data_IF_341761802867
#
_entry.id   IF_341761802867
#
_cell.length_a   1.000
_cell.length_b   1.000
_cell.length_c   1.000
_cell.angle_alpha   90.00
_cell.angle_beta   90.00
_cell.angle_gamma   90.00
#
_symmetry.space_group_name_H-M   'P 1'
#
loop_
_entity.id
_entity.type
_entity.pdbx_description
1 polymer ?
#
# COMPACT_ATOMS: atom_id res chain seq x y z
N UNK A 1 11.53 -2.97 9.49
CA UNK A 1 10.39 -2.72 7.83
C UNK A 1 10.76 -2.30 6.80
N UNK A 2 11.12 -2.47 5.87
CA UNK A 2 11.48 -2.81 4.72
C UNK A 2 10.33 -2.29 3.68
N UNK A 3 10.17 -1.05 3.85
CA UNK A 3 9.42 -0.52 2.38
C UNK A 3 10.41 -0.58 0.96
N UNK A 4 9.68 -1.12 0.86
CA UNK A 4 10.67 -1.60 -0.96
C UNK A 4 9.77 -0.11 -1.53
N UNK A 5 10.74 0.73 -2.01
CA UNK A 5 10.45 1.94 -2.96
C UNK A 5 10.44 1.06 -4.13
N UNK A 6 9.05 0.69 -4.74
CA UNK A 6 8.84 0.16 -6.25
C UNK A 6 9.63 1.33 -7.19
N UNK A 7 10.29 1.60 -7.75
CA UNK A 7 10.42 2.29 -8.87
C UNK A 7 9.82 1.66 -10.18
N UNK A 8 8.73 2.17 -10.57
CA UNK A 8 8.29 1.62 -12.06
C UNK A 8 9.53 1.61 -13.35
N UNK A 9 9.49 0.39 -13.96
CA UNK A 9 10.77 0.17 -15.24
C UNK A 9 10.74 0.72 -16.00
N UNK A 10 9.44 1.93 -16.21
CA UNK A 10 9.26 2.41 -17.59
C UNK A 10 8.22 4.56 -16.66
N UNK A 11 9.32 4.21 -15.82
CA UNK A 11 8.85 6.12 -16.00
C UNK A 11 9.34 7.12 -17.22
N UNK A 12 8.80 7.31 -17.77
CA UNK A 12 8.29 8.29 -18.94
C UNK A 12 8.59 9.61 -18.04
N UNK A 13 9.52 10.87 -17.93
CA UNK A 13 9.17 12.11 -17.41
C UNK A 13 9.12 13.23 -18.54
N UNK A 14 7.92 13.81 -18.63
CA UNK A 14 7.35 14.78 -19.64
C UNK A 14 8.87 15.65 -19.55
N UNK A 15 9.06 16.21 -20.74
CA UNK A 15 10.10 16.93 -20.99
C UNK A 15 11.02 18.37 -20.25
N UNK A 16 9.65 19.07 -19.56
CA UNK A 16 10.09 19.79 -18.38
C UNK A 16 10.32 19.50 -17.15
N UNK A 17 9.71 18.50 -17.22
CA UNK A 17 10.16 17.95 -15.26
C UNK A 17 11.78 17.01 -15.30
N UNK A 18 12.15 16.85 -16.98
CA UNK A 18 13.68 16.09 -16.67
C UNK A 18 14.25 16.91 -16.55
N UNK A 19 14.39 18.47 -17.58
CA UNK A 19 15.24 19.57 -17.41
C UNK A 19 15.55 20.28 -15.86
N UNK A 20 13.94 20.12 -15.09
CA UNK A 20 13.90 20.25 -13.95
C UNK A 20 14.76 19.17 -12.54
N UNK A 21 14.66 17.88 -13.12
CA UNK A 21 15.03 17.01 -12.41
C UNK A 21 16.97 16.70 -12.79
N UNK A 22 17.30 17.04 -13.80
CA UNK A 22 18.39 17.31 -14.00
C UNK A 22 19.05 18.21 -13.72
N UNK A 23 18.73 19.49 -13.82
CA UNK A 23 19.10 20.85 -12.65
C UNK A 23 19.35 20.55 -11.26
N UNK A 24 18.66 19.86 -10.89
CA UNK A 24 18.41 19.46 -9.01
C UNK A 24 19.57 18.27 -9.37
N UNK A 25 19.68 17.55 -9.89
CA UNK A 25 20.97 16.96 -10.05
C UNK A 25 22.41 17.34 -9.70
N UNK A 26 22.47 18.71 -10.87
CA UNK A 26 23.82 19.64 -10.75
C UNK A 26 23.80 20.03 -9.65
N UNK A 27 22.90 21.00 -9.53
CA UNK A 27 22.81 21.69 -7.92
C UNK A 27 22.80 21.03 -6.93
N UNK A 28 22.36 19.85 -6.70
CA UNK A 28 23.20 19.06 -5.82
C UNK A 28 24.54 18.23 -5.32
N UNK A 29 25.06 18.06 -6.86
CA UNK A 29 26.41 18.46 -6.80
C UNK A 29 27.71 19.24 -6.92
N UNK A 30 27.00 20.30 -7.22
CA UNK A 30 27.62 21.99 -7.35
C UNK A 30 28.03 22.57 -5.96
N UNK A 31 26.78 22.23 -4.91
CA UNK A 31 26.63 22.86 -3.44
C UNK A 31 27.29 21.64 -2.20
N UNK A 32 27.52 20.31 -3.16
CA UNK A 32 28.23 19.17 -2.23
C UNK A 32 29.95 19.90 -1.75
N UNK A 33 30.18 20.44 -0.75
CA UNK A 33 31.97 20.57 -0.69
C UNK A 33 32.52 19.65 -0.63
N UNK A 34 33.62 19.62 -1.50
CA UNK A 34 34.65 18.36 -1.45
C UNK A 34 34.97 18.26 -0.47
N UNK A 35 35.31 17.31 0.29
CA UNK A 35 36.19 17.15 1.84
C UNK A 35 35.62 17.49 2.95
N UNK A 36 34.25 17.65 2.91
CA UNK A 36 33.47 18.28 4.16
C UNK A 36 33.08 16.45 4.27
N UNK A 37 33.26 16.05 6.13
CA UNK A 37 32.31 15.01 6.89
C UNK A 37 30.75 15.25 6.36
N UNK A 38 30.22 15.72 6.01
CA UNK A 38 28.94 15.72 5.25
C UNK A 38 28.78 15.29 3.77
N UNK A 39 29.41 15.73 3.20
CA UNK A 39 29.44 15.51 2.03
C UNK A 39 28.56 14.21 1.30
N UNK A 40 29.18 12.92 1.46
CA UNK A 40 28.41 12.01 1.19
C UNK A 40 26.45 11.94 1.72
N UNK A 41 27.08 12.67 2.81
CA UNK A 41 25.09 12.04 3.75
C UNK A 41 24.25 13.64 3.12
N UNK A 42 25.07 14.58 2.44
CA UNK A 42 24.11 15.63 1.39
C UNK A 42 23.80 14.97 0.43
N UNK A 43 24.85 14.33 -0.52
CA UNK A 43 24.58 13.81 -1.53
C UNK A 43 23.39 12.75 -1.19
N UNK A 44 23.49 12.02 -0.43
CA UNK A 44 22.51 10.64 -0.59
C UNK A 44 21.19 11.42 -0.02
N UNK A 45 20.74 12.80 1.00
CA UNK A 45 19.83 13.39 1.33
C UNK A 45 18.90 13.71 -0.15
N UNK A 46 19.91 14.34 -0.84
CA UNK A 46 19.54 15.14 -2.11
C UNK A 46 18.90 14.27 -3.44
N UNK A 47 20.14 12.53 -3.40
CA UNK A 47 19.62 11.96 -4.14
C UNK A 47 18.16 11.12 -3.71
N UNK A 48 17.61 11.05 -2.06
CA UNK A 48 16.79 10.47 -1.75
C UNK A 48 15.29 11.66 -1.90
N UNK A 49 15.48 12.47 -1.95
CA UNK A 49 14.58 13.57 -2.22
C UNK A 49 14.58 13.63 -3.55
N UNK A 50 15.14 13.59 -4.46
CA UNK A 50 15.07 13.52 -6.25
C UNK A 50 14.25 12.10 -6.11
N UNK A 51 14.25 11.19 -5.49
CA UNK A 51 13.93 9.74 -5.95
C UNK A 51 12.48 10.11 -5.25
N UNK A 52 12.27 10.78 -4.42
CA UNK A 52 10.89 10.90 -3.88
C UNK A 52 10.07 11.93 -4.80
N UNK A 53 10.50 13.20 -5.68
CA UNK A 53 10.55 13.54 -6.42
C UNK A 53 9.46 13.15 -7.66
N UNK A 54 10.75 11.77 -8.16
CA UNK A 54 10.25 10.80 -9.29
C UNK A 54 8.93 10.15 -8.96
N UNK A 55 8.94 9.77 -8.33
CA UNK A 55 7.76 8.78 -7.75
C UNK A 55 6.26 9.75 -7.20
N UNK A 56 6.53 10.91 -6.66
CA UNK A 56 5.21 12.26 -6.61
C UNK A 56 5.31 11.86 -8.09
N UNK A 57 5.88 12.51 -9.09
CA UNK A 57 5.44 13.19 -10.72
C UNK A 57 4.87 11.85 -11.21
N UNK A 58 5.37 10.92 -11.14
CA UNK A 58 4.58 9.54 -11.84
C UNK A 58 3.60 9.54 -10.76
N UNK A 59 3.60 9.57 -9.59
CA UNK A 59 2.03 9.03 -9.13
C UNK A 59 0.68 10.38 -9.36
N UNK A 60 1.33 11.50 -9.59
CA UNK A 60 0.67 12.52 -10.17
C UNK A 60 0.21 12.91 -11.47
N UNK A 61 1.38 11.54 -12.34
CA UNK A 61 0.69 11.54 -13.58
C UNK A 61 -0.17 10.57 -14.17
N UNK A 62 -0.04 9.38 -12.88
CA UNK A 62 -0.95 8.31 -13.10
C UNK A 62 -2.22 9.00 -12.38
N UNK A 63 -2.64 9.78 -11.57
CA UNK A 63 -3.65 10.47 -10.41
C UNK A 63 -3.39 11.74 -10.88
N UNK A 64 -3.93 12.44 -11.45
CA UNK A 64 -3.60 13.94 -11.98
C UNK A 64 -4.57 14.73 -10.45
N UNK A 65 -3.55 15.52 -10.07
CA UNK A 65 -4.62 16.16 -8.50
C UNK A 65 -5.53 17.27 -9.02
N UNK A 66 -5.57 17.33 -10.13
CA UNK A 66 -6.33 18.86 -10.92
C UNK A 66 -8.12 17.67 -11.35
N UNK A 67 -8.69 16.93 -11.67
CA UNK A 67 -9.94 16.31 -11.89
C UNK A 67 -10.31 16.27 -11.18
N UNK A 68 -11.04 17.62 -10.93
CA UNK A 68 -12.39 17.99 -10.08
C UNK A 68 -13.33 16.98 -10.63
N UNK A 69 -13.68 15.92 -9.20
CA UNK A 69 -14.63 14.58 -10.09
C UNK A 69 -14.14 13.58 -10.49
N UNK A 70 -12.78 13.43 -10.30
CA UNK A 70 -12.42 12.13 -10.61
C UNK A 70 -11.95 11.63 -9.61
N UNK A 71 -11.82 10.27 -9.40
CA UNK A 71 -11.83 9.75 -7.71
C UNK A 71 -10.34 9.41 -8.26
N UNK A 72 -9.53 9.24 -7.05
CA UNK A 72 -8.22 8.41 -7.12
C UNK A 72 -8.33 7.16 -6.14
N UNK A 73 -7.76 6.31 -6.54
CA UNK A 73 -7.54 4.99 -5.56
C UNK A 73 -6.69 4.95 -4.82
N UNK A 74 -5.81 5.84 -3.97
CA UNK A 74 -4.86 5.78 -3.51
C UNK A 74 -5.24 6.39 -1.68
N UNK A 75 -6.22 7.51 -1.82
CA UNK A 75 -6.56 7.67 -0.18
C UNK A 75 -7.62 6.38 0.20
N UNK A 76 -8.13 5.98 -1.02
CA UNK A 76 -9.18 4.63 -0.59
C UNK A 76 -8.07 3.75 -0.26
N UNK A 77 -7.53 3.32 -0.69
CA UNK A 77 -6.03 1.98 -0.33
C UNK A 77 -5.58 2.50 0.75
N UNK A 78 -5.27 3.37 1.35
CA UNK A 78 -4.34 4.34 2.34
C UNK A 78 -5.90 4.17 3.73
N UNK A 79 -6.95 4.44 3.34
CA UNK A 79 -8.07 4.37 4.41
C UNK A 79 -8.38 2.96 4.39
N UNK A 80 -8.30 2.08 3.71
CA UNK A 80 -8.62 0.70 3.92
C UNK A 80 -7.53 -0.24 4.95
N UNK A 81 -5.91 0.16 4.77
CA UNK A 81 -5.26 -0.24 5.30
C UNK A 81 -5.12 0.09 7.10
N UNK A 82 -5.52 1.54 7.06
CA UNK A 82 -5.64 1.98 8.17
C UNK A 82 -7.31 1.86 9.02
N UNK A 83 -7.88 1.16 8.26
CA UNK A 83 -8.89 0.64 8.83
C UNK A 83 -9.58 -0.90 8.65
N UNK A 84 -8.52 -1.50 8.35
CA UNK A 84 -8.91 -2.80 7.88
C UNK A 84 -9.67 -3.84 9.08
N UNK A 85 -9.54 -3.17 10.51
CA UNK A 85 -9.75 -3.74 11.51
C UNK A 85 -11.57 -3.59 11.76
N UNK A 86 -12.23 -2.72 11.35
CA UNK A 86 -13.27 -2.30 11.16
C UNK A 86 -14.30 -2.87 10.53
N UNK A 87 -15.41 -2.70 10.38
CA UNK A 87 -16.59 -3.30 9.75
C UNK A 87 -16.45 -1.85 8.15
N UNK A 88 -16.17 -2.64 7.40
CA UNK A 88 -16.29 -1.70 6.13
C UNK A 88 -17.07 -2.31 4.92
N UNK A 89 -18.21 -0.90 4.66
CA UNK A 89 -19.18 -1.30 4.00
C UNK A 89 -19.27 -0.26 3.07
N UNK A 90 -19.74 -0.43 1.62
CA UNK A 90 -19.93 0.56 0.17
C UNK A 90 -20.87 2.03 1.16
N UNK A 91 -21.80 1.34 1.76
CA UNK A 91 -22.08 2.84 2.23
C UNK A 91 -21.44 4.01 2.73
N UNK A 92 -20.46 3.45 3.50
CA UNK A 92 -19.57 3.76 4.36
C UNK A 92 -18.38 4.75 3.70
N UNK A 93 -18.32 3.92 2.50
CA UNK A 93 -17.29 4.10 1.35
C UNK A 93 -17.91 5.61 0.32
N UNK A 94 -18.94 5.20 -0.06
CA UNK A 94 -19.57 5.76 -0.49
C UNK A 94 -20.07 7.81 0.11
N UNK A 95 -20.18 7.50 1.50
CA UNK A 95 -20.28 8.55 2.10
C UNK A 95 -18.69 8.83 2.67
N UNK A 96 -17.61 8.22 3.12
CA UNK A 96 -16.52 8.85 3.12
C UNK A 96 -15.58 9.46 2.04
N UNK A 97 -15.73 9.01 0.75
CA UNK A 97 -15.30 9.75 -0.51
C UNK A 97 -15.79 10.40 -1.18
N UNK A 98 -17.35 10.41 -0.93
CA UNK A 98 -18.21 11.40 -1.61
C UNK A 98 -18.62 10.87 -3.25
N UNK A 99 -18.33 9.34 -3.57
CA UNK A 99 -18.18 9.05 -4.97
C UNK A 99 -19.60 7.57 -5.11
N UNK A 100 -20.10 7.37 -5.62
CA UNK A 100 -20.62 5.48 -5.70
C UNK A 100 -19.37 4.72 -5.70
N UNK A 101 -20.26 3.65 -5.39
CA UNK A 101 -18.99 2.55 -4.90
C UNK A 101 -18.48 1.67 -5.94
N UNK A 102 -19.20 1.42 -7.23
CA UNK A 102 -19.35 1.09 -8.34
C UNK A 102 -18.30 1.57 -9.24
N UNK A 103 -18.46 2.88 -9.17
CA UNK A 103 -17.21 3.71 -10.01
C UNK A 103 -16.11 3.33 -8.97
N UNK A 104 -16.18 3.56 -7.55
CA UNK A 104 -15.47 3.69 -6.68
C UNK A 104 -14.33 1.83 -6.75
N UNK A 105 -15.05 1.36 -7.14
CA UNK A 105 -14.80 0.01 -6.98
C UNK A 105 -13.98 -0.67 -8.17
N UNK A 106 -14.79 0.46 -9.67
CA UNK A 106 -14.37 -0.47 -10.81
C UNK A 106 -12.80 0.48 -11.11
N UNK A 107 -12.66 1.77 -10.40
CA UNK A 107 -11.40 2.46 -10.46
C UNK A 107 -10.32 2.26 -9.67
N UNK A 108 -10.73 1.43 -8.69
CA UNK A 108 -10.12 0.84 -7.98
C UNK A 108 -8.96 -0.42 -8.42
N UNK A 109 -10.51 -0.88 -8.97
CA UNK A 109 -9.73 -2.76 -9.95
C UNK A 109 -8.71 -2.02 -11.01
N UNK A 110 -8.68 -1.15 -11.80
CA UNK A 110 -8.11 -0.57 -12.57
C UNK A 110 -6.47 -0.78 -12.79
N UNK A 111 -5.91 0.20 -11.21
CA UNK A 111 -4.97 0.65 -11.03
C UNK A 111 -4.63 -0.94 -9.89
N UNK A 112 -5.41 -1.05 -9.17
CA UNK A 112 -4.71 -2.42 -8.32
C UNK A 112 -5.05 -3.54 -8.86
N UNK A 113 -5.59 -3.79 -10.04
CA UNK A 113 -5.86 -5.27 -9.89
C UNK A 113 -7.15 -6.28 -10.02
N UNK A 114 -7.25 -5.47 -8.91
CA UNK A 114 -8.46 -5.77 -7.82
C UNK A 114 -9.28 -5.40 -7.26
N UNK A 115 -10.81 -5.70 -6.81
CA UNK A 115 -11.82 -5.36 -6.27
C UNK A 115 -11.67 -4.76 -4.95
N UNK A 116 -12.01 -3.48 -4.48
CA UNK A 116 -12.03 -2.85 -2.55
C UNK A 116 -12.07 -4.01 -2.02
N UNK A 117 -13.09 -4.77 -2.22
CA UNK A 117 -12.87 -5.65 -0.92
C UNK A 117 -12.82 -7.32 -0.94
N UNK A 118 -12.32 -7.33 -2.08
CA UNK A 118 -11.10 -8.31 -2.93
C UNK A 118 -9.77 -8.40 -1.80
N UNK A 119 -9.24 -6.83 -1.92
CA UNK A 119 -8.30 -6.16 -1.44
C UNK A 119 -8.14 -6.13 0.05
N UNK A 120 -9.33 -5.81 0.69
CA UNK A 120 -9.67 -5.91 2.27
C UNK A 120 -9.48 -6.99 2.41
N UNK A 121 -9.93 -8.22 1.92
CA UNK A 121 -10.20 -9.32 2.77
C UNK A 121 -8.28 -10.06 2.60
N UNK A 122 -7.65 -9.77 1.35
CA UNK A 122 -6.05 -10.48 1.03
C UNK A 122 -5.28 -9.47 2.43
N UNK A 123 -5.43 -8.51 2.76
CA UNK A 123 -4.78 -7.48 3.52
C UNK A 123 -5.09 -8.31 4.85
N UNK A 124 -6.36 -8.17 5.14
CA UNK A 124 -6.64 -9.06 6.59
C UNK A 124 -6.03 -10.46 6.45
N UNK A 125 -6.26 -10.99 5.57
CA UNK A 125 -5.30 -12.92 5.41
C UNK A 125 -3.74 -12.34 5.73
N UNK A 126 -3.34 -11.53 4.98
CA UNK A 126 -1.64 -10.91 5.51
C UNK A 126 -1.75 -10.95 6.99
N UNK A 127 -2.48 -10.09 7.92
CA UNK A 127 -2.06 -9.49 9.05
C UNK A 127 -3.18 -10.58 9.72
N UNK A 128 -3.27 -11.62 9.44
CA UNK A 128 -3.56 -12.37 9.71
C UNK A 128 -2.55 -13.80 10.21
N UNK A 129 -1.84 -14.00 8.91
CA UNK A 129 -0.40 -14.79 8.97
C UNK A 129 0.16 -14.30 10.21
N UNK A 130 0.37 -13.03 10.42
CA UNK A 130 1.21 -12.33 11.71
C UNK A 130 0.60 -12.88 13.05
N UNK A 131 -0.90 -12.48 13.32
CA UNK A 131 -1.14 -12.80 14.56
C UNK A 131 -1.09 -14.40 14.60
N UNK A 132 -1.20 -15.26 13.82
CA UNK A 132 -0.98 -16.76 13.76
C UNK A 132 0.08 -16.90 14.01
N UNK A 133 1.46 -16.29 13.58
CA UNK A 133 2.39 -17.09 14.39
C UNK A 133 2.69 -16.51 15.67
N UNK A 134 2.21 -15.71 16.09
CA UNK A 134 2.64 -15.35 17.54
C UNK A 134 1.60 -16.68 18.69
N UNK A 135 1.05 -17.34 18.04
CA UNK A 135 0.46 -18.27 18.66
C UNK A 135 -0.45 -17.62 19.95
N UNK A 136 -0.64 -16.53 19.98
CA UNK A 136 -1.16 -15.48 21.38
C UNK A 136 -2.79 -15.88 21.20
N UNK A 137 -3.35 -16.13 20.48
CA UNK A 137 -4.78 -16.05 20.09
C UNK A 137 -5.10 -16.84 18.95
N UNK A 138 -6.39 -17.14 19.67
CA UNK A 138 -7.76 -18.19 19.29
C UNK A 138 -8.09 -17.70 17.62
N UNK A 139 -8.25 -18.98 16.76
CA UNK A 139 -8.84 -18.80 15.25
C UNK A 139 -9.71 -16.72 15.27
N UNK A 140 -10.66 -17.06 16.74
CA UNK A 140 -12.24 -16.25 16.33
C UNK A 140 -11.44 -15.30 17.19
N UNK A 141 -10.73 -15.13 18.05
CA UNK A 141 -9.86 -13.64 18.52
C UNK A 141 -9.41 -13.08 17.31
N UNK A 142 -8.57 -13.37 16.38
CA UNK A 142 -8.11 -13.25 15.28
C UNK A 142 -9.16 -12.79 14.32
N UNK A 143 -10.21 -13.68 14.04
CA UNK A 143 -11.30 -13.08 13.18
C UNK A 143 -12.17 -11.99 13.60
N UNK A 144 -11.90 -11.72 14.89
CA UNK A 144 -12.42 -10.38 15.83
C UNK A 144 -11.53 -9.36 15.56
N UNK A 145 -10.27 -9.63 15.68
CA UNK A 145 -9.56 -8.13 15.40
C UNK A 145 -9.20 -8.04 14.41
N UNK A 146 -9.83 -8.26 13.24
CA UNK A 146 -9.68 -8.51 11.82
C UNK A 146 -10.80 -8.03 11.30
N UNK A 147 -11.79 -8.01 11.89
CA UNK A 147 -12.83 -7.21 11.66
C UNK A 147 -14.00 -8.26 10.29
N UNK A 148 -13.37 -9.60 10.68
CA UNK A 148 -14.33 -10.39 10.23
C UNK A 148 -15.85 -10.39 11.07
N UNK A 149 -16.89 -11.26 9.99
CA UNK A 149 -17.96 -11.03 10.69
C UNK A 149 -17.86 -11.80 11.86
N UNK A 150 -17.57 -13.59 11.64
CA UNK A 150 -17.07 -14.35 12.41
C UNK A 150 -16.01 -15.28 12.15
N UNK A 151 -15.72 -16.25 12.97
CA UNK A 151 -14.41 -16.85 12.77
C UNK A 151 -14.97 -18.28 11.34
N UNK A 152 -16.01 -18.20 11.27
CA UNK A 152 -16.23 -19.24 10.30
C UNK A 152 -16.12 -18.64 8.87
N UNK A 153 -16.39 -17.12 8.71
CA UNK A 153 -15.92 -16.91 7.40
C UNK A 153 -14.76 -16.71 7.36
N UNK A 154 -14.10 -16.04 7.99
CA UNK A 154 -12.35 -15.71 8.19
C UNK A 154 -11.72 -17.14 8.05
N UNK A 155 -12.33 -18.50 8.54
CA UNK A 155 -11.75 -19.60 8.18
C UNK A 155 -11.88 -19.85 6.88
N UNK A 156 -13.22 -19.49 5.85
CA UNK A 156 -13.40 -19.97 4.31
C UNK A 156 -12.98 -19.18 3.62
N UNK A 157 -12.23 -17.82 3.99
CA UNK A 157 -11.67 -16.76 3.25
C UNK A 157 -9.99 -17.28 3.59
N UNK A 158 -9.52 -17.31 4.54
CA UNK A 158 -8.27 -17.59 4.70
C UNK A 158 -7.70 -19.14 3.91
N UNK A 159 -8.58 -20.43 4.27
CA UNK A 159 -8.77 -21.39 3.39
C UNK A 159 -8.51 -21.04 1.73
N UNK A 160 -9.57 -20.02 1.05
CA UNK A 160 -9.50 -19.76 0.15
C UNK A 160 -8.07 -18.84 -0.70
N UNK A 161 -7.32 -18.49 -0.15
CA UNK A 161 -6.16 -17.66 -0.26
C UNK A 161 -5.33 -18.52 0.37
N UNK A 162 -4.69 -19.12 1.25
CA UNK A 162 -3.60 -19.95 1.83
C UNK A 162 -3.66 -21.26 1.15
N UNK A 163 -5.26 -21.64 1.02
CA UNK A 163 -4.64 -23.19 0.73
C UNK A 163 -5.63 -24.43 1.60
N UNK A 164 -4.83 -23.65 2.67
CA UNK A 164 -5.16 -24.40 4.20
C UNK A 164 -5.53 -23.38 5.15
N UNK A 165 -6.46 -24.40 6.16
CA UNK A 165 -7.09 -23.83 7.38
C UNK A 165 -6.53 -22.94 7.89
N UNK A 166 -6.53 -21.74 9.22
CA UNK A 166 -5.74 -21.10 9.93
C UNK A 166 -5.27 -21.65 10.75
N UNK A 167 -5.80 -22.82 11.33
CA UNK A 167 -5.57 -24.03 12.24
C UNK A 167 -4.15 -24.84 11.62
N UNK A 168 -4.47 -25.59 10.69
CA UNK A 168 -3.66 -26.03 9.53
C UNK A 168 -2.52 -25.21 9.39
N UNK A 169 -2.49 -23.92 9.14
CA UNK A 169 -1.40 -22.49 8.88
C UNK A 169 -0.86 -22.74 10.55
N UNK A 170 -0.86 -22.74 11.65
CA UNK A 170 -0.29 -22.99 12.84
C UNK A 170 0.36 -23.95 13.24
N UNK A 171 -0.24 -25.07 13.12
CA UNK A 171 0.08 -26.44 13.03
C UNK A 171 1.17 -26.05 12.01
N UNK A 172 1.81 -26.11 11.07
CA UNK A 172 2.34 -26.09 10.30
C UNK A 172 3.68 -25.32 10.72
N UNK A 173 3.59 -24.31 11.39
CA UNK A 173 4.69 -23.55 12.16
C UNK A 173 4.87 -24.04 13.28
N UNK A 174 4.69 -25.18 13.67
CA UNK A 174 5.44 -25.77 14.86
C UNK A 174 6.20 -26.70 14.46
N UNK A 175 5.88 -26.98 13.03
CA UNK A 175 6.90 -28.02 12.62
C UNK A 175 7.75 -27.63 11.92
N UNK A 176 8.01 -26.29 11.91
CA UNK A 176 9.23 -25.56 11.41
C UNK A 176 10.52 -25.15 12.27
N UNK A 177 10.03 -25.64 13.76
CA UNK A 177 11.18 -24.62 14.87
C UNK A 177 11.85 -26.51 15.28
#
# INVERSE_FOLDING_TARGET
>A
PNEQILIPKNATLSGASYYEVLNEIISATNNAVPGSPYHQSMINCNFAMLLLKICRAHINALFPPNNIGTFSALPLLSYLKRNYKTKITSVLLEKQFHHNFDYMNRKFKEVTGETIFAFLEKYRIEQAKILLSSKQFTVTQIADQLGFCNGFYFSKVFKKNEGISPREYQANLNNLQ
#
